data_IF_931193451421
#
_entry.id   IF_931193451421
#
_cell.length_a   1.000
_cell.length_b   1.000
_cell.length_c   1.000
_cell.angle_alpha   90.00
_cell.angle_beta   90.00
_cell.angle_gamma   90.00
#
_symmetry.space_group_name_H-M   'P 1'
#
loop_
_entity.id
_entity.type
_entity.pdbx_description
1 polymer ?
#
# COMPACT_ATOMS: atom_id res chain seq x y z
N UNK A 1 19.41 -69.98 8.53
CA UNK A 1 18.21 -68.80 7.51
C UNK A 1 17.56 -66.93 8.42
N UNK A 2 18.70 -66.53 8.05
CA UNK A 2 18.85 -65.20 8.63
C UNK A 2 17.36 -64.54 8.90
N UNK A 3 17.34 -64.12 10.02
CA UNK A 3 15.88 -63.69 10.96
C UNK A 3 15.80 -61.72 10.41
N UNK A 4 15.45 -61.38 9.30
CA UNK A 4 15.54 -60.28 8.73
C UNK A 4 14.23 -59.01 9.49
N UNK A 5 14.50 -58.11 9.91
CA UNK A 5 13.96 -57.29 11.48
C UNK A 5 13.53 -56.29 10.06
N UNK A 6 12.22 -55.91 9.64
CA UNK A 6 11.46 -54.93 9.43
C UNK A 6 11.36 -54.16 9.93
N UNK A 7 12.59 -52.79 9.99
CA UNK A 7 11.31 -51.37 10.52
C UNK A 7 10.85 -50.46 9.52
N UNK A 8 9.72 -50.17 10.06
CA UNK A 8 8.65 -49.29 9.80
C UNK A 8 9.00 -48.00 9.85
N UNK A 9 9.78 -47.36 8.92
CA UNK A 9 9.60 -45.85 9.02
C UNK A 9 8.14 -45.41 9.03
N UNK A 10 8.08 -44.41 10.06
CA UNK A 10 6.92 -43.88 10.14
C UNK A 10 7.71 -42.49 8.99
N UNK A 11 6.27 -41.89 7.97
CA UNK A 11 7.06 -41.13 7.17
C UNK A 11 5.68 -39.69 7.79
N UNK A 12 6.89 -38.88 8.53
CA UNK A 12 5.89 -37.49 9.20
C UNK A 12 5.84 -36.74 7.97
N UNK A 13 4.47 -36.62 7.36
CA UNK A 13 4.30 -35.64 6.41
C UNK A 13 4.12 -34.23 7.45
N UNK A 14 4.99 -33.39 6.57
CA UNK A 14 4.66 -32.37 7.47
C UNK A 14 3.69 -31.40 6.42
N UNK A 15 2.71 -31.21 7.12
CA UNK A 15 2.03 -29.94 6.63
C UNK A 15 1.82 -28.98 6.07
N UNK A 16 2.26 -28.61 4.58
CA UNK A 16 2.77 -27.17 4.30
C UNK A 16 2.14 -25.71 5.21
N UNK A 17 2.46 -24.85 6.10
CA UNK A 17 2.08 -24.16 6.76
C UNK A 17 0.98 -23.35 5.29
N UNK A 18 0.00 -22.72 5.74
CA UNK A 18 -1.17 -21.90 4.86
C UNK A 18 -0.15 -20.98 4.62
N UNK A 19 0.23 -20.56 3.10
CA UNK A 19 0.37 -19.32 2.52
C UNK A 19 -0.37 -18.29 2.71
N UNK A 20 -0.31 -17.76 3.77
CA UNK A 20 -1.20 -16.31 3.86
C UNK A 20 -1.21 -15.69 2.67
N UNK A 21 -2.52 -15.68 2.21
CA UNK A 21 -2.73 -14.83 1.19
C UNK A 21 -2.88 -13.63 0.64
N UNK A 22 -1.76 -13.70 -0.29
CA UNK A 22 -1.40 -12.09 -0.23
C UNK A 22 -1.95 -10.78 -0.85
N UNK A 23 -3.40 -11.35 -0.50
CA UNK A 23 -4.40 -9.89 -0.85
C UNK A 23 -4.69 -10.03 0.35
N UNK A 24 -5.69 -8.70 0.60
CA UNK A 24 -6.36 -8.47 1.41
C UNK A 24 -7.48 -9.37 2.17
N UNK A 25 -8.20 -9.72 3.39
CA UNK A 25 -8.41 -10.97 3.81
C UNK A 25 -10.21 -10.28 3.92
N UNK A 26 -9.97 -9.03 4.21
CA UNK A 26 -11.73 -8.65 4.48
C UNK A 26 -11.61 -7.42 4.63
N UNK A 27 -13.16 -6.74 4.18
CA UNK A 27 -13.92 -5.79 4.03
C UNK A 27 -15.00 -5.22 4.84
N UNK A 28 -14.80 -4.28 5.66
CA UNK A 28 -16.15 -3.70 6.42
C UNK A 28 -17.65 -3.74 6.32
N UNK A 29 -18.36 -3.69 7.23
CA UNK A 29 -19.63 -3.22 6.63
C UNK A 29 -19.63 -2.06 6.17
N UNK A 30 -20.10 -1.35 5.47
CA UNK A 30 -20.68 0.15 4.84
C UNK A 30 -20.95 0.81 5.52
N UNK A 31 -20.42 1.98 5.98
CA UNK A 31 -21.02 3.14 7.01
C UNK A 31 -22.42 3.63 6.44
N UNK A 32 -23.32 4.08 7.23
CA UNK A 32 -24.57 4.25 7.00
C UNK A 32 -24.42 5.62 6.34
N UNK A 33 -23.54 6.74 6.90
CA UNK A 33 -23.69 7.85 5.83
C UNK A 33 -22.78 8.22 4.74
N UNK A 34 -21.86 7.57 4.95
CA UNK A 34 -20.98 8.12 3.74
C UNK A 34 -20.94 7.08 2.66
N UNK A 35 -22.06 5.69 2.87
CA UNK A 35 -21.93 4.40 1.87
C UNK A 35 -20.67 3.89 2.18
N UNK A 36 -19.39 4.18 2.22
CA UNK A 36 -17.91 3.37 2.01
C UNK A 36 -17.51 2.54 3.17
N UNK A 37 -16.91 1.41 3.60
CA UNK A 37 -16.54 0.12 4.17
C UNK A 37 -16.42 0.90 5.22
N UNK A 38 -15.91 0.19 6.52
CA UNK A 38 -15.94 1.05 7.35
C UNK A 38 -14.13 0.74 7.69
N UNK A 39 -13.76 -0.14 7.03
CA UNK A 39 -12.14 -0.79 7.37
C UNK A 39 -11.90 -1.80 5.90
N UNK A 40 -10.57 -1.90 5.64
CA UNK A 40 -9.96 -3.17 4.83
C UNK A 40 -8.97 -3.52 5.57
N UNK A 41 -8.83 -5.28 5.90
CA UNK A 41 -7.83 -5.89 6.75
C UNK A 41 -7.11 -6.91 5.60
N UNK A 42 -5.75 -6.88 6.31
CA UNK A 42 -4.80 -7.73 5.68
C UNK A 42 -4.68 -8.58 6.87
N UNK A 43 -4.15 -9.89 6.07
CA UNK A 43 -4.09 -11.43 6.58
C UNK A 43 -2.95 -11.15 7.99
N UNK A 44 -2.42 -10.36 7.98
CA UNK A 44 -1.27 -10.08 8.63
C UNK A 44 0.29 -10.60 8.06
N UNK A 45 1.14 -10.72 9.00
CA UNK A 45 2.16 -11.83 8.34
C UNK A 45 3.21 -12.33 9.19
N UNK A 46 2.74 -13.91 9.48
CA UNK A 46 3.27 -14.56 10.03
C UNK A 46 4.70 -14.94 9.95
N UNK A 47 5.49 -14.31 9.06
CA UNK A 47 7.29 -14.63 8.88
C UNK A 47 7.60 -13.50 9.87
N UNK A 48 7.20 -12.10 9.98
CA UNK A 48 7.69 -11.22 10.55
C UNK A 48 7.04 -11.06 11.81
N UNK A 49 6.13 -11.92 12.16
CA UNK A 49 4.93 -11.60 13.27
C UNK A 49 4.32 -10.37 13.57
N UNK A 50 3.83 -10.76 12.40
CA UNK A 50 2.40 -9.04 12.66
C UNK A 50 1.05 -9.87 12.47
N UNK A 51 0.68 -9.38 13.26
CA UNK A 51 -0.86 -9.82 13.69
C UNK A 51 -1.75 -8.83 12.61
N UNK A 52 -3.34 -9.69 12.17
CA UNK A 52 -3.62 -9.02 11.22
C UNK A 52 -3.89 -7.32 11.06
N UNK A 53 -4.03 -6.95 10.43
CA UNK A 53 -4.43 -5.13 10.89
C UNK A 53 -5.58 -4.63 9.83
N UNK A 54 -6.68 -3.93 10.37
CA UNK A 54 -7.75 -3.22 10.32
C UNK A 54 -7.24 -1.97 9.98
N UNK A 55 -7.69 -1.53 8.68
CA UNK A 55 -7.19 0.19 8.56
C UNK A 55 -8.60 0.55 8.37
N UNK A 56 -8.86 2.12 8.51
CA UNK A 56 -10.48 2.72 8.86
C UNK A 56 -9.78 3.63 7.52
N UNK A 57 -10.87 3.93 6.89
CA UNK A 57 -11.02 5.32 6.17
C UNK A 57 -10.67 6.86 6.96
N UNK A 58 -9.78 7.19 6.30
CA UNK A 58 -8.70 8.06 6.55
C UNK A 58 -9.62 9.64 6.43
N UNK A 59 -10.18 10.03 7.78
CA UNK A 59 -11.46 11.35 7.44
C UNK A 59 -10.68 11.96 8.90
N UNK A 60 -10.16 12.88 8.76
CA UNK A 60 -10.58 14.19 9.81
C UNK A 60 -12.25 13.78 10.67
N UNK A 61 -11.84 14.09 11.90
CA UNK A 61 -13.14 13.86 12.62
C UNK A 61 -13.76 12.15 13.10
N UNK A 62 -12.75 11.11 12.91
CA UNK A 62 -13.60 10.12 13.41
C UNK A 62 -13.74 10.09 15.42
N UNK A 63 -14.46 11.11 15.87
CA UNK A 63 -14.42 11.53 17.33
C UNK A 63 -13.25 11.30 18.03
N UNK A 64 -12.75 12.55 18.71
CA UNK A 64 -13.17 13.78 18.05
C UNK A 64 -12.91 14.46 17.11
N UNK A 65 -13.99 15.31 16.79
CA UNK A 65 -13.39 16.51 15.79
C UNK A 65 -12.39 16.97 16.08
N UNK A 66 -10.68 16.39 14.74
CA UNK A 66 -9.79 17.16 15.24
C UNK A 66 -9.19 16.97 13.96
N UNK A 67 -9.46 18.53 12.85
CA UNK A 67 -8.63 19.07 11.92
C UNK A 67 -6.93 19.10 12.05
N UNK A 68 -7.18 18.83 12.96
CA UNK A 68 -5.24 18.78 13.32
C UNK A 68 -4.25 17.77 12.81
N UNK A 69 -5.36 16.79 12.78
CA UNK A 69 -4.27 15.27 11.78
C UNK A 69 -4.61 15.97 9.70
N UNK A 70 -5.17 17.27 9.58
CA UNK A 70 -4.90 17.11 8.24
C UNK A 70 -3.38 18.12 8.23
N UNK A 71 -3.46 19.15 9.10
CA UNK A 71 -2.16 20.07 9.81
C UNK A 71 -0.83 19.40 9.69
N UNK A 72 -0.95 18.06 10.16
CA UNK A 72 0.12 17.09 10.77
C UNK A 72 0.60 16.51 9.70
N UNK A 73 -0.48 16.11 8.44
CA UNK A 73 -0.32 14.80 7.94
C UNK A 73 -0.93 13.91 8.23
N UNK A 74 -1.23 13.65 8.92
CA UNK A 74 -1.42 12.19 10.03
C UNK A 74 -2.48 11.42 8.93
N UNK A 75 -3.61 12.47 8.46
CA UNK A 75 -4.75 11.89 7.47
C UNK A 75 -4.12 12.93 6.18
N UNK A 76 -3.69 12.25 5.06
CA UNK A 76 -3.81 12.71 3.40
C UNK A 76 -4.63 12.57 2.98
N UNK A 77 -5.56 14.11 2.58
CA UNK A 77 -6.09 14.26 1.40
C UNK A 77 -5.96 14.87 0.31
N UNK A 78 -6.50 15.43 -0.58
CA UNK A 78 -6.20 16.28 -1.51
C UNK A 78 -6.03 17.60 -1.61
N UNK A 79 -5.32 18.33 -1.60
CA UNK A 79 -5.11 19.95 -1.01
C UNK A 79 -6.48 20.54 -1.78
N UNK A 80 -7.69 21.12 -1.09
CA UNK A 80 -8.94 22.09 -1.33
C UNK A 80 -9.90 20.54 -1.77
N UNK A 81 -9.80 19.68 -1.64
CA UNK A 81 -10.63 18.27 -2.13
C UNK A 81 -11.96 18.66 -0.36
N UNK A 82 -11.60 19.21 0.48
CA UNK A 82 -12.92 19.54 1.41
C UNK A 82 -13.37 20.93 0.97
N UNK A 83 -14.21 21.23 1.31
CA UNK A 83 -15.36 22.37 0.50
C UNK A 83 -15.01 23.50 1.95
N UNK A 84 -15.16 23.13 2.67
CA UNK A 84 -14.61 23.78 3.94
C UNK A 84 -13.84 23.07 5.20
N UNK A 85 -12.75 23.34 5.46
CA UNK A 85 -11.28 22.63 6.06
C UNK A 85 -11.79 23.48 7.69
N UNK A 86 -12.48 24.35 7.95
CA UNK A 86 -12.72 24.77 9.45
C UNK A 86 -14.60 24.46 9.90
N UNK A 87 -14.80 23.10 8.66
CA UNK A 87 -16.18 22.77 9.52
C UNK A 87 -15.81 21.11 9.55
N UNK A 88 -16.51 20.42 10.14
CA UNK A 88 -16.34 18.70 10.14
C UNK A 88 -16.61 18.68 8.81
N UNK A 89 -15.66 17.32 8.32
CA UNK A 89 -16.30 16.70 7.92
C UNK A 89 -17.87 16.10 7.71
N UNK A 90 -18.49 16.25 6.25
CA UNK A 90 -20.03 15.60 6.46
C UNK A 90 -20.29 15.37 4.83
N UNK A 91 -20.59 14.14 4.72
CA UNK A 91 -20.82 13.68 3.70
C UNK A 91 -22.51 13.85 2.89
N UNK A 92 -22.62 14.43 2.05
CA UNK A 92 -22.12 14.50 0.96
C UNK A 92 -21.27 16.35 0.73
N UNK A 93 -22.06 17.15 1.52
CA UNK A 93 -21.64 19.05 1.35
C UNK A 93 -19.80 19.33 1.95
N UNK A 94 -19.73 18.55 2.58
CA UNK A 94 -18.43 18.42 3.14
C UNK A 94 -17.37 17.76 3.62
N UNK A 95 -16.92 16.89 2.36
CA UNK A 95 -16.48 15.84 2.37
C UNK A 95 -15.37 15.52 0.85
N UNK A 96 -14.14 14.53 1.11
CA UNK A 96 -13.23 14.95 -0.03
C UNK A 96 -13.74 13.98 -0.99
N UNK A 97 -13.34 14.40 -2.39
CA UNK A 97 -13.77 13.11 -3.48
C UNK A 97 -12.89 11.98 -3.98
N UNK A 98 -11.44 12.33 -3.23
CA UNK A 98 -10.58 11.14 -2.28
C UNK A 98 -10.31 10.99 -1.21
N UNK A 99 -10.06 9.61 -0.27
CA UNK A 99 -9.14 9.69 0.86
C UNK A 99 -8.96 8.04 0.74
N UNK A 100 -8.50 7.72 2.09
CA UNK A 100 -7.55 6.60 1.65
C UNK A 100 -7.55 5.86 3.01
N UNK A 101 -7.78 4.71 2.54
CA UNK A 101 -7.52 3.55 4.14
C UNK A 101 -5.89 3.04 4.25
N UNK A 102 -5.64 3.25 3.29
CA UNK A 102 -3.86 2.88 3.24
C UNK A 102 -3.03 3.27 2.23
N UNK A 103 -2.37 4.35 2.18
CA UNK A 103 -1.25 4.67 1.53
C UNK A 103 0.46 4.91 1.85
N UNK A 104 1.26 4.24 0.78
CA UNK A 104 2.32 4.28 1.14
C UNK A 104 3.07 4.48 -0.37
N UNK A 105 4.18 5.34 0.40
CA UNK A 105 4.64 6.40 -0.96
C UNK A 105 6.31 5.95 -0.68
N UNK A 106 7.43 5.78 -1.47
CA UNK A 106 8.80 6.06 -1.73
C UNK A 106 9.09 7.09 -2.90
N UNK A 107 9.72 7.53 -2.81
CA UNK A 107 10.63 8.62 -3.92
C UNK A 107 11.77 8.34 -3.58
N UNK A 108 12.69 8.37 -5.13
CA UNK A 108 14.44 8.38 -5.02
C UNK A 108 14.96 8.80 -6.35
N UNK A 109 15.86 9.72 -6.32
CA UNK A 109 16.46 10.27 -7.33
C UNK A 109 17.43 9.26 -8.54
N UNK A 110 16.93 9.17 -9.71
CA UNK A 110 17.59 8.42 -10.55
C UNK A 110 19.06 8.80 -10.92
N UNK A 111 19.84 7.82 -10.95
CA UNK A 111 21.58 7.85 -11.85
C UNK A 111 21.14 8.03 -13.26
N UNK A 112 21.91 8.99 -14.08
CA UNK A 112 22.24 9.60 -15.20
C UNK A 112 21.71 10.23 -16.12
N UNK A 113 20.63 11.19 -15.70
CA UNK A 113 19.88 11.84 -16.51
C UNK A 113 20.25 12.91 -17.05
N UNK A 114 19.19 13.03 -18.12
CA UNK A 114 19.02 14.80 -18.80
C UNK A 114 18.01 15.20 -18.47
N UNK A 115 17.46 16.38 -18.01
CA UNK A 115 15.97 16.86 -17.54
C UNK A 115 15.37 16.55 -16.55
N UNK A 116 14.21 17.06 -15.83
CA UNK A 116 13.65 16.88 -14.41
C UNK A 116 12.30 16.28 -14.77
N UNK A 117 11.19 15.61 -14.07
CA UNK A 117 11.78 15.42 -12.78
C UNK A 117 12.98 14.01 -12.26
N UNK A 118 13.88 14.13 -11.40
CA UNK A 118 14.75 13.29 -11.30
C UNK A 118 14.36 12.32 -10.30
N UNK A 119 13.13 12.29 -9.71
CA UNK A 119 12.87 11.18 -8.50
C UNK A 119 11.62 10.36 -9.37
N UNK A 120 12.10 9.17 -8.64
CA UNK A 120 11.09 8.03 -9.16
C UNK A 120 9.94 8.19 -7.98
N UNK A 121 8.80 7.49 -8.59
CA UNK A 121 7.84 7.95 -7.25
C UNK A 121 6.75 6.44 -6.99
N UNK A 122 6.95 5.77 -5.77
CA UNK A 122 5.81 4.69 -6.00
C UNK A 122 4.87 4.97 -5.36
N UNK A 123 3.61 4.77 -5.40
CA UNK A 123 2.57 4.76 -4.51
C UNK A 123 1.68 3.67 -4.20
N UNK A 124 1.69 3.21 -3.13
CA UNK A 124 0.68 1.89 -3.22
C UNK A 124 -0.30 2.32 -2.07
N UNK A 125 -1.56 2.06 -2.42
CA UNK A 125 -3.09 2.32 -2.01
C UNK A 125 -4.11 1.73 -1.63
N UNK A 126 -5.09 1.48 -1.05
CA UNK A 126 -6.36 1.20 -1.00
C UNK A 126 -7.55 2.52 -0.64
N UNK A 127 -7.53 2.96 -2.05
CA UNK A 127 -7.92 4.15 -2.09
C UNK A 127 -9.78 4.56 -2.60
N UNK A 128 -10.48 5.03 -1.45
CA UNK A 128 -11.63 5.85 -1.53
C UNK A 128 -11.66 7.08 -2.52
N UNK A 129 -12.40 6.82 -3.82
CA UNK A 129 -13.17 7.91 -4.52
C UNK A 129 -14.52 7.69 -4.98
N UNK A 130 -14.92 8.42 -5.81
CA UNK A 130 -16.16 8.48 -6.54
C UNK A 130 -16.01 8.49 -7.89
N UNK A 131 -16.84 8.01 -8.74
CA UNK A 131 -16.74 7.45 -10.40
C UNK A 131 -16.94 8.83 -11.02
N UNK A 132 -17.68 9.88 -10.59
CA UNK A 132 -17.35 11.29 -10.67
C UNK A 132 -16.71 12.24 -10.39
N UNK A 133 -15.81 11.72 -9.53
CA UNK A 133 -14.58 12.94 -8.46
C UNK A 133 -15.51 13.65 -7.53
N UNK A 134 -16.73 13.27 -7.51
CA UNK A 134 -18.34 14.13 -6.72
C UNK A 134 -18.61 13.80 -5.94
N UNK A 135 -18.55 13.94 -4.31
CA UNK A 135 -19.12 12.79 -3.12
C UNK A 135 -20.84 12.98 -3.49
N UNK A 136 -20.88 11.80 -4.56
CA UNK A 136 -22.23 11.63 -4.86
C UNK A 136 -22.86 10.20 -4.01
N UNK A 137 -24.16 10.33 -3.46
CA UNK A 137 -24.39 9.33 -2.95
C UNK A 137 -24.38 7.97 -4.40
N UNK A 138 -24.21 6.69 -4.08
CA UNK A 138 -24.52 5.68 -4.97
C UNK A 138 -22.64 5.80 -5.83
N UNK A 139 -21.99 6.97 -5.87
CA UNK A 139 -20.96 6.49 -6.60
C UNK A 139 -19.73 6.61 -6.32
N UNK A 140 -19.60 5.99 -4.68
CA UNK A 140 -18.48 5.33 -3.99
C UNK A 140 -17.68 3.78 -4.89
N UNK A 141 -16.58 4.53 -4.76
CA UNK A 141 -15.71 3.32 -5.16
C UNK A 141 -14.46 3.18 -4.58
N UNK A 142 -14.22 1.75 -4.25
CA UNK A 142 -12.70 1.56 -3.73
C UNK A 142 -11.78 0.47 -4.55
N UNK A 143 -10.71 0.64 -4.83
CA UNK A 143 -10.06 0.53 -5.69
C UNK A 143 -8.26 -0.26 -4.49
N UNK A 144 -7.40 -0.96 -4.52
CA UNK A 144 -6.18 -0.92 -4.15
C UNK A 144 -5.56 -0.64 -5.74
N UNK A 145 -4.73 0.09 -5.68
CA UNK A 145 -3.67 0.67 -6.39
C UNK A 145 -2.41 0.66 -5.47
N UNK A 146 -1.58 -0.20 -7.42
CA UNK A 146 0.20 0.41 -7.13
C UNK A 146 0.57 1.39 -8.46
N UNK A 147 0.78 2.47 -8.02
CA UNK A 147 1.46 3.36 -9.22
C UNK A 147 3.41 3.51 -9.24
N UNK A 148 3.68 3.37 -9.92
CA UNK A 148 5.48 4.29 -10.17
C UNK A 148 4.84 4.70 -11.68
N UNK A 149 6.07 6.21 -11.15
CA UNK A 149 6.40 7.38 -12.47
C UNK A 149 7.31 7.39 -12.49
N UNK A 150 8.07 7.75 -13.66
CA UNK A 150 9.85 7.60 -13.89
C UNK A 150 9.62 8.56 -15.07
N UNK A 151 11.17 9.06 -15.38
CA UNK A 151 11.34 9.10 -16.65
C UNK A 151 12.72 8.50 -16.85
N UNK A 152 12.71 7.91 -17.97
CA UNK A 152 13.99 6.94 -18.43
C UNK A 152 15.18 8.11 -18.51
N UNK A 153 16.03 7.60 -17.90
CA UNK A 153 17.02 8.52 -18.12
C UNK A 153 17.99 7.96 -19.56
N UNK A 154 18.11 6.84 -20.08
CA UNK A 154 18.91 6.44 -21.00
C UNK A 154 17.57 5.09 -21.84
N UNK A 155 17.68 5.21 -23.05
CA UNK A 155 17.27 4.22 -24.08
C UNK A 155 17.35 2.49 -23.50
N UNK A 156 16.99 1.75 -23.22
CA UNK A 156 16.76 0.38 -22.74
C UNK A 156 15.79 -0.48 -21.58
N UNK A 157 16.22 -1.41 -21.47
CA UNK A 157 15.29 -1.48 -20.57
C UNK A 157 15.52 -1.66 -19.30
N UNK A 158 13.71 -1.69 -18.56
CA UNK A 158 13.84 -1.11 -17.18
C UNK A 158 12.97 -2.24 -16.36
N UNK A 159 13.90 -2.46 -15.21
CA UNK A 159 13.29 -4.19 -14.47
C UNK A 159 12.91 -2.64 -13.30
N UNK A 160 11.10 -2.86 -12.66
CA UNK A 160 10.72 -2.24 -11.40
C UNK A 160 11.10 -3.44 -10.10
N UNK A 161 11.18 -3.23 -9.14
CA UNK A 161 11.35 -3.86 -7.93
C UNK A 161 9.94 -2.97 -6.89
N UNK A 162 9.47 -3.51 -6.11
CA UNK A 162 8.57 -3.30 -5.46
C UNK A 162 7.69 -4.49 -4.20
N UNK A 163 7.32 -3.39 -3.27
CA UNK A 163 7.14 -4.38 -2.08
C UNK A 163 6.63 -5.69 -2.15
N UNK A 164 5.58 -5.72 -3.24
CA UNK A 164 4.48 -6.39 -3.84
C UNK A 164 4.51 -7.29 -5.36
N UNK A 165 5.44 -6.81 -6.01
CA UNK A 165 5.81 -7.16 -7.02
C UNK A 165 7.18 -7.22 -7.81
N UNK A 166 7.78 -7.84 -8.38
CA UNK A 166 8.77 -7.40 -9.67
C UNK A 166 8.11 -7.53 -11.04
N UNK A 167 8.34 -6.63 -11.92
CA UNK A 167 7.94 -6.17 -12.82
C UNK A 167 8.59 -6.86 -14.29
N UNK A 168 8.16 -7.20 -15.19
CA UNK A 168 8.84 -7.97 -16.47
C UNK A 168 9.71 -6.82 -17.29
N UNK A 169 11.05 -6.78 -17.57
CA UNK A 169 11.60 -5.37 -18.34
C UNK A 169 10.77 -5.11 -18.87
N UNK A 170 10.59 -3.16 -19.34
CA UNK A 170 10.05 -2.81 -20.59
C UNK A 170 10.76 -1.48 -20.81
N UNK A 171 10.81 -1.83 -22.07
CA UNK A 171 11.70 -1.35 -23.23
C UNK A 171 11.35 0.38 -23.31
N UNK A 172 12.34 1.61 -22.93
CA UNK A 172 12.21 2.79 -23.05
C UNK A 172 12.88 3.59 -23.61
N UNK A 173 12.68 5.09 -24.29
CA UNK A 173 13.20 6.15 -24.81
C UNK A 173 13.89 6.79 -24.08
N UNK A 174 15.04 7.19 -24.36
CA UNK A 174 15.84 8.17 -23.67
C UNK A 174 14.56 9.57 -23.08
N UNK A 175 14.01 10.29 -22.12
CA UNK A 175 13.34 10.87 -21.66
C UNK A 175 11.61 10.30 -22.03
N UNK A 176 11.68 8.84 -22.06
CA UNK A 176 10.63 8.39 -22.20
C UNK A 176 9.50 8.34 -20.49
N UNK A 177 8.48 8.62 -20.25
CA UNK A 177 8.13 8.84 -19.19
C UNK A 177 7.15 7.27 -18.85
N UNK A 178 8.08 6.88 -17.42
CA UNK A 178 6.79 5.40 -17.71
C UNK A 178 6.10 5.98 -16.19
N UNK A 179 4.71 5.56 -16.79
CA UNK A 179 3.46 5.61 -15.78
C UNK A 179 2.63 4.47 -15.66
N UNK A 180 2.73 3.72 -14.80
CA UNK A 180 2.20 2.38 -14.83
C UNK A 180 1.32 2.74 -13.26
N UNK A 181 0.40 2.19 -13.46
CA UNK A 181 -1.06 1.87 -12.64
C UNK A 181 -1.88 0.45 -12.75
N UNK A 182 -1.80 -0.36 -11.76
CA UNK A 182 -2.87 -0.87 -11.16
C UNK A 182 -3.64 -0.86 -10.54
N UNK A 183 -5.04 -0.64 -10.90
CA UNK A 183 -6.32 0.07 -9.99
C UNK A 183 -7.14 -1.08 -10.00
N UNK A 184 -7.00 -1.98 -8.79
CA UNK A 184 -8.08 -3.26 -8.75
C UNK A 184 -9.33 -2.88 -8.21
N UNK A 185 -10.62 -2.89 -8.58
CA UNK A 185 -11.82 -2.63 -8.21
C UNK A 185 -12.55 -1.30 -8.49
N UNK A 186 -11.45 -0.57 -9.74
CA UNK A 186 -11.94 0.70 -10.36
C UNK A 186 -13.41 0.02 -11.04
N UNK A 187 -13.76 -0.93 -11.65
CA UNK A 187 -14.27 -1.56 -12.51
C UNK A 187 -15.59 -2.17 -12.06
N UNK A 188 -15.42 -2.23 -10.76
CA UNK A 188 -16.35 -3.09 -9.97
C UNK A 188 -17.96 -2.46 -10.24
N UNK A 189 -19.07 -3.69 -9.69
CA UNK A 189 -20.27 -2.97 -9.76
C UNK A 189 -20.60 -1.88 -8.81
N UNK A 190 -21.33 -0.72 -8.96
CA UNK A 190 -21.12 0.38 -7.96
C UNK A 190 -21.92 -0.57 -6.53
N UNK A 191 -20.95 -0.30 -5.23
CA UNK A 191 -21.23 -0.70 -4.46
C UNK A 191 -20.67 -1.77 -3.66
N UNK A 192 -19.73 -2.38 -4.82
CA UNK A 192 -19.46 -3.55 -4.51
C UNK A 192 -18.04 -3.47 -4.27
N UNK A 193 -18.06 -3.62 -2.95
CA UNK A 193 -16.25 -3.12 -2.23
C UNK A 193 -15.23 -4.48 -2.44
N UNK A 194 -16.32 -5.47 -2.08
CA UNK A 194 -15.23 -6.92 -1.95
C UNK A 194 -14.04 -6.99 -3.17
N UNK A 195 -13.74 -6.24 -4.24
CA UNK A 195 -13.04 -5.97 -5.83
C UNK A 195 -12.07 -5.96 -5.41
N UNK A 196 -12.33 -4.76 -4.16
CA UNK A 196 -9.99 -4.40 -4.11
C UNK A 196 -9.42 -5.27 -3.12
N UNK A 197 -10.29 -5.93 -2.45
CA UNK A 197 -9.29 -7.37 -2.25
C UNK A 197 -8.54 -8.23 -2.36
N UNK A 198 -8.67 -8.09 -4.19
CA UNK A 198 -8.22 -9.38 -5.19
C UNK A 198 -6.74 -8.00 -5.85
N UNK A 199 -6.47 -6.94 -5.02
CA UNK A 199 -5.19 -6.28 -5.48
C UNK A 199 -3.84 -6.53 -4.66
N UNK A 200 -3.09 -6.36 -4.99
CA UNK A 200 -1.13 -6.73 -4.73
C UNK A 200 -1.31 -5.71 -3.79
N UNK A 201 -2.07 -5.30 -3.01
CA UNK A 201 -1.76 -4.78 -1.40
C UNK A 201 -1.54 -5.11 -0.22
N UNK A 202 -1.17 -6.17 -0.04
CA UNK A 202 -0.97 -6.80 1.26
C UNK A 202 -0.19 -8.11 1.25
N UNK A 203 0.50 -7.98 2.46
CA UNK A 203 0.05 -7.39 3.92
C UNK A 203 0.01 -5.93 3.84
N UNK A 204 -0.71 -5.44 4.43
CA UNK A 204 -0.04 -3.86 4.87
C UNK A 204 1.13 -3.86 5.43
N UNK A 205 2.39 -2.66 4.48
CA UNK A 205 3.43 -2.49 5.17
C UNK A 205 3.24 -1.63 6.02
N UNK A 206 4.54 -2.34 7.34
CA UNK A 206 4.80 -1.87 8.44
C UNK A 206 6.04 -1.02 8.94
N UNK A 207 5.70 0.45 9.98
CA UNK A 207 7.04 0.46 10.33
C UNK A 207 8.13 -0.50 10.76
N UNK A 208 9.69 -0.25 10.75
CA UNK A 208 10.71 -1.02 11.37
C UNK A 208 11.63 -0.56 11.99
N UNK A 209 12.62 -0.97 12.59
CA UNK A 209 13.94 -0.18 12.71
C UNK A 209 14.88 -0.73 11.63
N UNK A 210 14.62 -1.31 11.00
CA UNK A 210 15.89 -2.32 9.90
C UNK A 210 14.66 -2.26 8.79
N UNK A 211 14.99 -2.58 7.42
CA UNK A 211 14.34 -2.92 6.22
C UNK A 211 14.42 -4.69 7.11
N UNK A 212 12.96 -4.85 6.64
CA UNK A 212 12.27 -6.26 6.87
C UNK A 212 12.46 -6.53 8.41
N UNK A 213 12.55 -5.57 8.93
CA UNK A 213 12.86 -6.29 10.72
C UNK A 213 11.36 -6.41 11.00
N UNK A 214 11.40 -6.37 12.35
CA UNK A 214 10.20 -6.99 13.31
C UNK A 214 9.78 -5.32 13.01
N UNK A 215 8.34 -5.60 12.79
CA UNK A 215 7.22 -4.48 12.92
C UNK A 215 7.20 -3.87 14.07
N UNK A 216 7.06 -2.40 14.17
CA UNK A 216 7.10 -1.71 15.29
C UNK A 216 5.87 -1.57 15.53
N UNK A 217 5.58 -1.25 17.34
CA UNK A 217 4.01 -0.50 17.53
C UNK A 217 3.67 0.98 16.69
N UNK A 218 2.33 0.50 16.17
CA UNK A 218 1.58 1.80 16.15
C UNK A 218 2.17 2.86 16.60
N UNK A 219 1.83 3.95 15.73
CA UNK A 219 1.99 5.20 16.29
C UNK A 219 0.56 5.88 16.62
N UNK A 220 0.92 6.57 17.96
CA UNK A 220 -0.28 7.23 18.57
C UNK A 220 -0.74 8.76 18.48
N UNK A 221 -1.25 9.23 17.98
CA UNK A 221 -1.31 10.70 17.88
C UNK A 221 -2.96 10.62 17.43
N UNK A 222 -3.54 11.99 18.19
CA UNK A 222 -4.70 12.14 17.82
C UNK A 222 -5.66 11.54 18.68
N UNK A 223 -5.55 10.46 19.90
CA UNK A 223 -6.23 10.06 20.56
C UNK A 223 -6.74 8.48 19.00
N UNK A 224 -6.21 8.56 18.46
CA UNK A 224 -5.95 7.52 17.32
C UNK A 224 -4.45 6.29 17.19
N UNK A 225 -4.85 5.48 15.88
CA UNK A 225 -3.38 4.95 16.12
C UNK A 225 -2.83 4.81 14.74
N UNK A 226 -2.05 5.04 14.07
CA UNK A 226 -1.15 4.97 12.74
C UNK A 226 0.25 4.40 12.36
N UNK A 227 -0.19 3.56 11.17
CA UNK A 227 1.35 2.71 10.81
C UNK A 227 2.76 3.75 11.07
N UNK A 228 2.51 4.78 10.72
CA UNK A 228 4.02 5.61 10.64
C UNK A 228 3.62 7.47 11.91
N UNK A 229 4.86 7.79 12.07
CA UNK A 229 4.28 9.54 12.29
C UNK A 229 4.54 9.66 10.45
N UNK A 230 3.99 11.23 10.55
CA UNK A 230 3.34 11.71 9.40
C UNK A 230 4.31 12.39 8.76
N UNK A 231 4.57 11.99 7.32
CA UNK A 231 6.14 13.09 7.18
C UNK A 231 7.46 12.55 7.00
N UNK A 232 7.58 11.23 7.74
CA UNK A 232 9.11 10.42 7.94
C UNK A 232 8.49 9.25 7.30
N UNK A 233 10.02 9.82 6.69
CA UNK A 233 10.74 7.97 5.78
C UNK A 233 11.21 7.31 6.83
N UNK A 234 10.44 6.12 6.41
CA UNK A 234 11.05 4.75 7.46
C UNK A 234 11.26 3.78 7.01
N UNK A 235 12.16 2.98 7.34
CA UNK A 235 11.89 1.26 6.92
C UNK A 235 10.83 0.81 7.00
N UNK A 236 10.47 -0.04 6.61
CA UNK A 236 8.81 -1.11 6.09
C UNK A 236 9.21 -2.63 6.46
N UNK A 237 8.86 -3.30 6.69
CA UNK A 237 8.53 -4.60 6.78
C UNK A 237 7.29 -4.64 6.46
N UNK A 238 7.01 -6.35 5.74
CA UNK A 238 5.55 -7.01 5.24
C UNK A 238 5.41 -7.47 4.42
N UNK A 239 6.64 -7.36 3.30
CA UNK A 239 6.63 -7.70 2.02
C UNK A 239 6.21 -8.90 1.99
N UNK A 240 5.79 -9.68 1.00
CA UNK A 240 5.12 -11.02 0.83
C UNK A 240 6.38 -11.81 0.12
N UNK A 241 7.32 -10.96 -0.70
CA UNK A 241 7.97 -11.18 -1.44
C UNK A 241 9.42 -11.11 -0.76
N UNK A 242 9.60 -10.43 0.40
CA UNK A 242 10.49 -10.19 0.89
C UNK A 242 11.45 -8.85 0.64
N UNK A 243 10.90 -7.91 -0.29
CA UNK A 243 11.24 -7.14 -0.74
C UNK A 243 10.80 -5.97 0.10
N UNK A 244 11.49 -5.14 0.89
CA UNK A 244 10.80 -3.74 1.69
C UNK A 244 11.67 -2.70 1.05
N UNK A 245 12.04 -2.37 -0.38
CA UNK A 245 12.76 -1.70 -1.09
C UNK A 245 11.76 -1.16 -2.40
N UNK A 246 11.77 -0.11 -2.77
CA UNK A 246 11.84 0.20 -4.38
C UNK A 246 13.06 0.32 -4.98
N UNK A 247 13.16 -0.27 -5.98
CA UNK A 247 14.27 -0.42 -6.70
C UNK A 247 14.12 -0.46 -7.82
N UNK A 248 14.91 0.20 -8.93
CA UNK A 248 14.63 0.64 -10.73
C UNK A 248 16.00 -0.13 -11.25
N UNK A 249 16.20 -0.93 -11.99
CA UNK A 249 17.26 -1.80 -12.53
C UNK A 249 17.04 -1.16 -14.30
N UNK A 250 17.98 -0.89 -14.57
CA UNK A 250 18.24 -0.50 -16.09
C UNK A 250 18.97 -1.72 -16.75
N UNK A 251 18.82 -1.88 -18.06
CA UNK A 251 20.26 -2.82 -18.89
C UNK A 251 19.63 -2.14 -20.34
N UNK A 252 20.72 -1.70 -21.19
CA UNK A 252 21.19 -1.07 -22.36
C UNK A 252 20.70 -2.07 -23.35
N UNK A 253 21.23 -3.41 -23.01
CA UNK A 253 20.79 -4.26 -24.04
C UNK A 253 21.06 -5.60 -23.39
N UNK A 254 20.13 -6.88 -23.81
CA UNK A 254 20.50 -8.26 -23.33
C UNK A 254 21.44 -8.59 -23.19
N UNK A 255 22.74 -8.06 -23.64
CA UNK A 255 24.02 -9.05 -23.24
C UNK A 255 24.85 -8.18 -22.31
N UNK A 256 24.23 -7.13 -21.58
CA UNK A 256 24.86 -6.06 -20.61
C UNK A 256 23.63 -6.77 -19.49
N UNK A 257 24.85 -7.08 -18.17
CA UNK A 257 23.93 -7.30 -16.75
C UNK A 257 23.08 -5.80 -16.58
N UNK A 258 22.15 -6.13 -16.11
CA UNK A 258 21.39 -4.84 -15.54
C UNK A 258 21.74 -4.41 -14.69
N UNK A 259 21.93 -3.33 -14.05
CA UNK A 259 22.34 -2.12 -12.91
C UNK A 259 21.52 -1.74 -12.10
N UNK A 260 21.55 -1.41 -10.86
CA UNK A 260 20.41 -0.80 -10.36
C UNK A 260 20.98 1.06 -10.47
N UNK A 261 20.30 1.67 -11.27
CA UNK A 261 19.45 3.15 -11.23
C UNK A 261 19.72 4.03 -10.19
N UNK A 262 18.19 3.30 -8.92
CA UNK A 262 17.78 4.02 -7.98
C UNK A 262 17.24 2.99 -7.24
N UNK A 263 17.37 3.47 -5.61
CA UNK A 263 16.93 2.32 -4.71
C UNK A 263 17.02 2.91 -3.46
N UNK A 264 15.68 2.61 -2.28
CA UNK A 264 15.19 3.04 -1.90
C UNK A 264 14.13 2.42 -0.87
N UNK A 265 14.72 2.02 0.90
CA UNK A 265 13.97 1.51 1.18
C UNK A 265 13.34 2.41 2.92
N UNK A 266 12.93 2.97 2.14
CA UNK A 266 12.90 4.35 2.89
C UNK A 266 11.17 4.74 2.76
N UNK A 267 10.03 4.50 2.91
CA UNK A 267 8.71 5.04 2.61
C UNK A 267 7.85 5.67 3.68
N UNK A 268 6.95 6.35 3.21
CA UNK A 268 6.03 7.67 3.75
C UNK A 268 5.11 6.72 4.37
N UNK A 269 4.41 6.46 4.75
CA UNK A 269 3.03 5.78 5.45
C UNK A 269 1.81 6.47 5.84
N UNK A 270 0.95 6.48 5.22
CA UNK A 270 -0.21 6.64 5.79
C UNK A 270 -1.57 6.01 5.89
N UNK A 271 -1.72 5.57 7.05
CA UNK A 271 -2.58 4.56 7.47
C UNK A 271 -3.09 4.82 8.68
N UNK A 272 -4.73 4.89 9.08
CA UNK A 272 -4.89 4.95 10.69
C UNK A 272 -5.82 4.21 11.15
N UNK A 273 -6.19 3.89 11.80
CA UNK A 273 -7.53 2.81 12.72
C UNK A 273 -7.58 3.64 14.10
N UNK A 274 -9.34 3.21 14.46
CA UNK A 274 -9.78 3.95 15.35
C UNK A 274 -9.41 3.10 16.63
N UNK A 275 -9.29 3.73 17.79
CA UNK A 275 -8.56 2.56 18.69
C UNK A 275 -9.03 1.28 19.04
N UNK A 276 -10.80 1.25 18.48
CA UNK A 276 -11.14 -0.29 19.03
C UNK A 276 -11.35 -1.32 18.17
N UNK A 277 -10.52 -0.65 17.00
CA UNK A 277 -10.48 -2.01 15.97
C UNK A 277 -9.47 -2.26 15.23
N UNK A 278 -8.32 -1.97 15.51
CA UNK A 278 -7.01 -1.92 14.80
C UNK A 278 -6.48 -3.69 14.56
N UNK A 279 -6.91 -4.39 15.08
CA UNK A 279 -6.65 -5.80 15.43
C UNK A 279 -7.77 -6.38 15.88
N UNK A 280 -8.07 -7.46 14.58
CA UNK A 280 -9.63 -8.16 14.45
C UNK A 280 -9.12 -9.66 14.29
#
# INVERSE_FOLDING_TARGET
MKLQHLIFAVALTTAGMPVFAETLANVGPNDPVSGFPTYYQDNGDGDVNAEPLALDLCLPNKIPADMSELTDGSCVLLPGDIPDETQPISFSDNFPGEAFYYNAQASMPLTGGVGTPKDAILIMAVEAAFANEQPVQGDQMVFARLRYRFNAPLAGDYTIETPYKTDDPMHLNSGELAFITEDIGVNCAQGDFSCALAGSIAPFLRTSTSEGGTPLPLHEAHGNKYLAAPGIDTFVTGSPINHNFFRILYQPDSSTAPTVIGSTNQFQLMAGCTTVQCQK
#
